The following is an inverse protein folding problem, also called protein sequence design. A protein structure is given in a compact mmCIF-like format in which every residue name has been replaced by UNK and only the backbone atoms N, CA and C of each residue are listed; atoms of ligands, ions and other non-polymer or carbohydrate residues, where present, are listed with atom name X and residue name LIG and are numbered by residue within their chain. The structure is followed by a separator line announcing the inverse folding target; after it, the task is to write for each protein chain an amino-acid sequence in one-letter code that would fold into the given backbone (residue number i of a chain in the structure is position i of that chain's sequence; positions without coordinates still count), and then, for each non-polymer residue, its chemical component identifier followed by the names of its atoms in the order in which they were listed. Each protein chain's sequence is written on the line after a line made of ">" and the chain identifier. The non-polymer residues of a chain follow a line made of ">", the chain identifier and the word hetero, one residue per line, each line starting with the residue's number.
data_IF_255113321686
#
_entry.id   IF_255113321686
#
_cell.length_a   1.000
_cell.length_b   1.000
_cell.length_c   1.000
_cell.angle_alpha   90.00
_cell.angle_beta   90.00
_cell.angle_gamma   90.00
#
_symmetry.space_group_name_H-M   'P 1'
#
loop_
_entity.id
_entity.type
_entity.pdbx_description
1 polymer ?
#
# COMPACT_ATOMS: atom_id res chain seq x y z
N UNK A 1 -19.39 -29.50 -17.08
CA UNK A 1 -19.03 -28.22 -15.59
C UNK A 1 -19.91 -27.55 -16.17
N UNK A 2 -20.94 -26.76 -14.74
CA UNK A 2 -22.24 -26.50 -14.38
C UNK A 2 -21.45 -24.89 -14.96
N UNK A 3 -22.45 -23.95 -15.61
CA UNK A 3 -22.03 -22.45 -16.14
C UNK A 3 -21.97 -21.72 -14.76
N UNK A 4 -22.51 -21.75 -13.57
CA UNK A 4 -22.49 -21.17 -12.33
C UNK A 4 -20.95 -21.55 -11.70
N UNK A 5 -20.33 -22.50 -11.81
CA UNK A 5 -19.26 -22.79 -11.19
C UNK A 5 -18.04 -21.96 -12.11
N UNK A 6 -18.36 -21.62 -13.70
CA UNK A 6 -17.27 -21.02 -14.55
C UNK A 6 -17.31 -19.28 -13.89
N UNK A 7 -18.57 -18.80 -13.65
CA UNK A 7 -19.18 -17.22 -13.46
C UNK A 7 -18.27 -17.21 -11.84
N UNK A 8 -18.88 -18.17 -11.20
CA UNK A 8 -17.82 -18.12 -9.59
C UNK A 8 -16.45 -17.79 -9.58
N UNK A 9 -15.63 -18.55 -10.27
CA UNK A 9 -14.05 -18.45 -11.09
C UNK A 9 -14.02 -17.18 -11.48
N UNK A 10 -14.75 -16.93 -12.30
CA UNK A 10 -14.19 -15.36 -12.89
C UNK A 10 -14.42 -14.40 -11.79
N UNK A 11 -15.55 -14.12 -11.43
CA UNK A 11 -15.72 -13.54 -9.82
C UNK A 11 -14.11 -13.74 -8.93
N UNK A 12 -14.43 -14.53 -8.63
CA UNK A 12 -13.03 -14.43 -6.96
C UNK A 12 -11.53 -14.56 -8.07
N UNK A 13 -11.42 -14.81 -9.82
CA UNK A 13 -10.18 -14.00 -10.06
C UNK A 13 -10.32 -12.84 -10.31
N UNK A 14 -11.66 -11.85 -10.39
CA UNK A 14 -11.14 -10.47 -11.15
C UNK A 14 -11.24 -9.90 -9.51
N UNK A 15 -12.14 -10.17 -8.60
CA UNK A 15 -11.86 -9.65 -6.97
C UNK A 15 -10.07 -9.92 -6.64
N UNK A 16 -9.20 -11.13 -7.30
CA UNK A 16 -8.34 -10.87 -6.76
C UNK A 16 -7.23 -10.16 -7.42
N UNK A 17 -7.60 -9.83 -8.58
CA UNK A 17 -7.04 -8.94 -9.50
C UNK A 17 -6.97 -7.33 -9.10
N UNK A 18 -8.22 -7.38 -8.96
CA UNK A 18 -8.47 -5.82 -8.00
C UNK A 18 -7.73 -5.69 -6.79
N UNK A 19 -8.01 -6.41 -5.86
CA UNK A 19 -7.01 -6.66 -4.98
C UNK A 19 -5.28 -5.95 -5.13
N UNK A 20 -5.01 -7.26 -5.90
CA UNK A 20 -3.49 -6.70 -6.31
C UNK A 20 -3.52 -5.59 -6.89
N UNK A 21 -3.81 -5.22 -7.65
CA UNK A 21 -4.06 -3.85 -8.49
C UNK A 21 -4.30 -2.17 -7.42
N UNK A 22 -4.86 -2.92 -6.23
CA UNK A 22 -5.26 -1.28 -5.26
C UNK A 22 -3.24 -1.94 -4.42
N UNK A 23 -3.66 -2.70 -3.95
CA UNK A 23 -1.94 -3.07 -3.61
C UNK A 23 -0.73 -2.23 -4.50
N UNK A 24 -0.70 -2.55 -5.30
CA UNK A 24 0.06 -1.87 -5.97
C UNK A 24 -0.07 -0.56 -6.40
N UNK A 25 -1.12 0.24 -6.37
CA UNK A 25 -1.35 1.25 -5.60
C UNK A 25 -0.80 1.94 -4.61
N UNK A 26 -1.06 1.58 -3.72
CA UNK A 26 -0.13 1.86 -2.47
C UNK A 26 1.11 1.52 -2.54
N UNK A 27 1.44 0.65 -3.62
CA UNK A 27 2.90 0.26 -3.17
C UNK A 27 3.85 1.57 -4.00
N UNK A 28 2.86 1.43 -5.24
CA UNK A 28 3.76 2.97 -5.72
C UNK A 28 3.88 4.25 -5.92
N UNK A 29 2.96 4.16 -4.78
CA UNK A 29 3.15 5.92 -4.08
C UNK A 29 3.88 5.83 -2.63
N UNK A 30 3.98 4.87 -2.39
CA UNK A 30 5.15 4.74 -1.30
C UNK A 30 6.69 4.51 -1.86
N UNK A 31 6.95 4.03 -2.67
CA UNK A 31 8.17 3.86 -3.74
C UNK A 31 8.00 5.29 -4.30
N UNK A 32 7.52 6.09 -4.39
CA UNK A 32 7.87 7.62 -4.90
C UNK A 32 7.66 8.31 -4.03
N UNK A 33 7.18 8.49 -3.18
CA UNK A 33 7.33 8.95 -1.80
C UNK A 33 8.69 8.77 -0.89
N UNK A 34 8.94 7.31 -1.46
CA UNK A 34 10.50 7.32 -0.88
C UNK A 34 11.65 7.42 -1.36
N UNK A 35 11.62 7.82 -2.69
CA UNK A 35 12.44 8.37 -3.84
C UNK A 35 12.33 9.66 -3.85
N UNK A 36 11.68 10.31 -3.28
CA UNK A 36 11.07 11.86 -3.59
C UNK A 36 12.19 12.38 -1.85
N UNK A 37 11.54 11.70 -1.00
CA UNK A 37 12.37 11.90 0.31
C UNK A 37 13.77 11.85 0.37
N UNK A 38 14.42 10.40 -0.15
CA UNK A 38 15.62 10.54 -0.75
C UNK A 38 16.61 11.11 -1.35
N UNK A 39 15.74 11.75 -2.78
CA UNK A 39 16.57 13.06 -3.06
C UNK A 39 16.38 14.39 -3.18
N UNK A 40 15.90 14.41 -1.57
CA UNK A 40 15.47 15.80 -0.59
C UNK A 40 14.86 16.35 -1.66
N UNK A 41 13.78 16.04 -2.39
CA UNK A 41 13.12 16.67 -3.85
C UNK A 41 11.73 17.36 -2.88
N UNK A 42 11.57 18.59 -3.40
CA UNK A 42 10.67 19.79 -2.97
C UNK A 42 9.39 19.19 -2.78
N UNK A 43 8.69 17.92 -3.88
CA UNK A 43 7.59 17.20 -3.91
C UNK A 43 7.52 16.18 -2.98
N UNK A 44 8.43 15.49 -1.55
CA UNK A 44 8.19 14.99 -1.18
C UNK A 44 7.31 14.92 -0.08
N UNK A 45 7.17 15.85 0.59
CA UNK A 45 5.19 16.48 1.08
C UNK A 45 4.16 15.71 0.28
N UNK A 46 4.02 16.25 -1.23
CA UNK A 46 3.20 16.69 -1.72
C UNK A 46 2.47 14.59 -2.33
N UNK A 47 4.05 14.15 -2.66
CA UNK A 47 4.12 12.43 -2.55
C UNK A 47 3.80 11.39 -1.12
N UNK A 48 3.87 12.16 -0.10
CA UNK A 48 3.30 11.68 0.96
C UNK A 48 1.85 11.98 1.01
N UNK A 49 1.37 12.74 0.64
CA UNK A 49 -0.08 13.18 0.78
C UNK A 49 -0.85 12.60 -0.33
N UNK A 50 -0.20 11.59 -0.96
CA UNK A 50 -0.85 10.89 -2.12
C UNK A 50 -0.70 9.75 -1.29
N UNK A 51 0.58 8.61 -0.97
CA UNK A 51 0.36 7.68 0.11
C UNK A 51 -0.88 7.75 1.03
N UNK A 52 -0.63 8.58 2.25
CA UNK A 52 -1.87 8.98 2.76
C UNK A 52 -3.52 9.01 2.36
N UNK A 53 -3.73 9.91 0.84
CA UNK A 53 -5.25 9.28 0.47
C UNK A 53 -5.06 8.13 -0.40
N UNK A 54 -4.43 7.56 -0.28
CA UNK A 54 -4.38 5.86 -1.00
C UNK A 54 -4.58 4.40 0.58
N UNK A 55 -4.18 4.99 1.33
CA UNK A 55 -4.46 4.56 2.54
C UNK A 55 -5.76 4.66 2.75
N UNK A 56 -6.74 5.44 2.72
CA UNK A 56 -7.76 6.50 3.04
C UNK A 56 -8.79 5.16 3.59
N UNK A 57 -9.31 4.13 2.39
CA UNK A 57 -10.29 3.53 2.28
C UNK A 57 -9.93 2.09 2.36
N UNK A 58 -10.98 1.26 2.40
CA UNK A 58 -11.26 0.03 2.98
C UNK A 58 -10.52 -0.34 1.47
N UNK A 59 -10.45 -1.91 0.63
CA UNK A 59 -9.73 -2.52 -0.27
C UNK A 59 -10.90 -2.96 -0.57
N UNK A 60 -10.90 -3.04 -1.86
CA UNK A 60 -12.36 -3.53 -2.75
C UNK A 60 -13.23 -4.64 -1.95
N UNK A 61 -12.86 -6.15 -1.67
CA UNK A 61 -13.52 -6.85 -0.96
C UNK A 61 -13.44 -6.73 0.28
N UNK A 62 -12.73 -5.88 0.60
CA UNK A 62 -12.24 -6.06 2.24
C UNK A 62 -11.41 -6.82 3.32
N UNK A 63 -10.44 -8.29 2.15
CA UNK A 63 -9.56 -8.62 2.83
C UNK A 63 -8.05 -8.27 2.99
N UNK A 64 -8.27 -7.27 2.90
CA UNK A 64 -7.02 -6.72 2.81
C UNK A 64 -6.71 -5.42 3.89
N UNK A 65 -8.19 -5.36 4.82
CA UNK A 65 -8.46 -4.62 6.12
C UNK A 65 -7.30 -4.36 7.01
N UNK A 66 -6.69 -5.07 7.71
CA UNK A 66 -5.75 -5.55 8.57
C UNK A 66 -4.75 -5.45 8.06
N UNK A 67 -4.00 -5.72 6.99
CA UNK A 67 -3.02 -5.09 6.07
C UNK A 67 -3.02 -3.72 5.92
N UNK A 68 -3.90 -2.85 5.63
CA UNK A 68 -4.05 -1.80 5.65
C UNK A 68 -4.41 -0.64 6.80
N UNK A 69 -4.74 -1.02 8.06
CA UNK A 69 -4.56 -0.37 9.28
C UNK A 69 -3.09 -0.80 9.50
N UNK A 70 -2.47 -1.88 9.44
CA UNK A 70 -1.32 -2.04 9.63
C UNK A 70 -0.03 -1.02 8.76
N UNK A 71 -0.43 -0.61 7.53
CA UNK A 71 0.03 0.38 6.74
C UNK A 71 -0.25 1.65 7.18
N UNK A 72 -1.45 1.72 7.50
CA UNK A 72 -1.58 3.43 8.20
C UNK A 72 -0.86 3.67 9.84
N UNK A 73 -0.93 2.30 10.18
CA UNK A 73 -0.16 2.99 12.08
C UNK A 73 1.49 3.20 11.18
N UNK A 74 2.19 2.66 10.32
CA UNK A 74 3.62 2.77 10.05
C UNK A 74 3.44 3.61 9.46
N UNK A 75 2.64 4.25 8.55
CA UNK A 75 2.69 5.57 7.98
C UNK A 75 2.72 6.49 8.72
N UNK A 76 1.55 6.55 10.23
CA UNK A 76 1.31 7.76 10.37
C UNK A 76 2.25 8.02 11.52
N UNK A 77 3.67 6.95 11.83
CA UNK A 77 4.19 6.61 12.46
C UNK A 77 5.76 7.33 11.44
N UNK A 78 5.69 7.01 10.90
CA UNK A 78 6.65 7.78 9.52
C UNK A 78 6.45 9.39 9.31
N UNK A 79 5.22 9.82 9.69
CA UNK A 79 4.63 11.29 9.71
C UNK A 79 5.19 12.18 10.81
N UNK A 80 5.03 11.25 11.93
CA UNK A 80 5.58 11.94 13.08
C UNK A 80 7.48 12.18 13.59
N UNK A 81 7.59 10.92 12.75
CA UNK A 81 9.34 11.14 12.84
C UNK A 81 9.41 12.29 12.02
N UNK A 82 8.96 12.64 10.61
CA UNK A 82 9.01 13.59 9.73
C UNK A 82 8.87 15.27 10.03
N UNK A 83 7.97 15.23 11.06
CA UNK A 83 7.44 16.06 11.83
C UNK A 83 8.51 16.24 12.35
N UNK A 84 8.86 15.40 13.25
CA UNK A 84 10.27 15.56 13.93
C UNK A 84 11.68 15.84 13.48
N UNK A 85 11.92 15.79 11.90
CA UNK A 85 13.21 15.75 10.93
C UNK A 85 14.45 14.66 11.33
N UNK A 86 13.19 13.55 11.97
CA UNK A 86 13.91 12.61 12.04
C UNK A 86 13.84 11.42 11.15
N UNK A 87 15.14 12.40 9.83
CA UNK A 87 15.13 11.23 8.65
C UNK A 87 15.28 9.55 8.79
N UNK A 88 16.36 9.03 9.43
CA UNK A 88 16.50 7.34 9.28
C UNK A 88 15.15 7.02 9.87
N UNK A 89 14.74 7.87 10.90
CA UNK A 89 12.98 6.76 11.11
C UNK A 89 11.88 6.59 10.38
N UNK A 90 12.11 8.15 10.31
CA UNK A 90 10.85 8.34 8.67
C UNK A 90 11.19 7.34 7.48
N UNK A 91 12.42 7.20 7.18
CA UNK A 91 12.98 6.34 5.47
C UNK A 91 12.71 4.72 6.52
N UNK A 92 13.17 4.43 7.91
CA UNK A 92 12.86 3.35 7.97
C UNK A 92 11.38 2.75 8.35
N UNK A 93 10.39 3.29 8.53
CA UNK A 93 9.38 3.14 8.71
C UNK A 93 8.44 3.36 7.46
N UNK A 94 8.90 4.36 6.60
CA UNK A 94 8.27 4.13 4.98
C UNK A 94 8.75 2.51 4.17
N UNK A 95 10.39 2.61 4.70
CA UNK A 95 10.82 0.94 4.48
C UNK A 95 10.03 -0.24 4.64
N UNK A 96 9.53 -0.21 5.72
CA UNK A 96 8.85 -1.53 6.30
C UNK A 96 7.38 -1.31 5.89
N UNK A 97 6.87 -0.62 6.08
CA UNK A 97 5.42 0.12 4.93
C UNK A 97 5.37 -0.64 3.52
N UNK A 98 6.35 -0.29 2.73
CA UNK A 98 6.37 -0.80 1.56
C UNK A 98 6.99 -2.49 1.72
N UNK A 99 7.62 -3.11 2.45
CA UNK A 99 7.71 -4.51 2.35
C UNK A 99 6.49 -5.41 2.89
N UNK A 100 5.77 -4.39 3.63
CA UNK A 100 4.85 -5.09 3.96
C UNK A 100 3.57 -5.09 3.19
N UNK A 101 3.36 -3.96 2.39
CA UNK A 101 2.48 -4.07 1.69
C UNK A 101 3.08 -4.99 0.05
N UNK A 102 4.56 -5.14 -0.22
CA UNK A 102 4.72 -5.96 -0.95
C UNK A 102 5.16 -7.20 -0.76
N UNK A 103 4.68 -7.88 0.82
CA UNK A 103 4.39 -9.39 0.74
C UNK A 103 3.16 -9.35 0.77
N UNK A 104 2.16 -8.55 0.78
CA UNK A 104 0.71 -8.27 0.94
C UNK A 104 0.43 -8.63 -0.47
N UNK A 105 1.15 -8.12 -1.63
CA UNK A 105 0.89 -8.40 -2.91
C UNK A 105 1.36 -9.66 -3.45
N UNK A 106 2.34 -10.31 -3.19
CA UNK A 106 2.84 -11.78 -3.14
C UNK A 106 1.26 -12.95 -2.91
N UNK A 107 1.18 -12.90 -1.22
CA UNK A 107 0.43 -13.27 -0.95
C UNK A 107 -1.13 -13.04 -1.59
N UNK A 108 -2.03 -11.59 -2.62
CA UNK A 108 -3.00 -11.82 -2.92
C UNK A 108 -2.56 -12.28 -4.50
N UNK A 109 -1.57 -12.12 -4.90
CA UNK A 109 -1.49 -12.94 -6.26
C UNK A 109 -1.44 -14.19 -6.00
N UNK A 110 -1.30 -14.76 -5.31
CA UNK A 110 -1.27 -16.17 -5.04
C UNK A 110 0.26 -16.55 -5.39
N UNK A 111 1.06 -16.42 -5.52
CA UNK A 111 2.42 -16.32 -5.38
C UNK A 111 3.19 -16.76 -4.10
#
# INVERSE_FOLDING_TARGET
>A
MSEKAVNATGDEAAARRARVAHLLEVSGNLSIAIMALWGNSPRAEAMLGMCEASLRYSGPDRRDDKTLEELRALFSEAREYRKKENFPATMARLRVAYDVVSLAIIRASGE
#
